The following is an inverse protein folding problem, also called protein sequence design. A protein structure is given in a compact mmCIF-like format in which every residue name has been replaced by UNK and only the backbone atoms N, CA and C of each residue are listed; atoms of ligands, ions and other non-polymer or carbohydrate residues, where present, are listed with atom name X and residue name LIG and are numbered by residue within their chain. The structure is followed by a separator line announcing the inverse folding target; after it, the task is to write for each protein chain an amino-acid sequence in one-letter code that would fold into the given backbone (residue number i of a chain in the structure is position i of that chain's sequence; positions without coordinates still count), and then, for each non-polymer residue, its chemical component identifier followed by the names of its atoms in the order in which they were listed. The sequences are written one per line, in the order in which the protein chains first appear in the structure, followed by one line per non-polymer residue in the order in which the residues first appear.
data_IF_491117361607
#
_entry.id   IF_491117361607
#
_cell.length_a   1.000
_cell.length_b   1.000
_cell.length_c   1.000
_cell.angle_alpha   90.00
_cell.angle_beta   90.00
_cell.angle_gamma   90.00
#
_symmetry.space_group_name_H-M   'P 1'
#
loop_
_entity.id
_entity.type
_entity.pdbx_description
1 polymer ?
#
# COMPACT_ATOMS: atom_id res chain seq x y z
N UNK A 1 -15.86 -22.55 18.49
CA UNK A 1 -15.49 -21.11 19.11
C UNK A 1 -15.72 -20.25 17.99
N UNK A 2 -15.88 -19.16 18.92
CA UNK A 2 -16.37 -17.73 18.41
C UNK A 2 -15.17 -17.32 17.64
N UNK A 3 -15.54 -16.74 16.68
CA UNK A 3 -14.24 -16.16 15.22
C UNK A 3 -13.38 -14.81 16.27
N UNK A 4 -12.27 -14.71 15.95
CA UNK A 4 -11.43 -13.84 16.63
C UNK A 4 -10.76 -12.73 15.61
N UNK A 5 -11.11 -11.53 16.17
CA UNK A 5 -10.62 -10.24 15.43
C UNK A 5 -9.50 -9.44 15.78
N UNK A 6 -8.81 -9.49 15.61
CA UNK A 6 -7.34 -8.61 16.23
C UNK A 6 -7.18 -7.61 16.09
N UNK A 7 -6.81 -6.42 17.20
CA UNK A 7 -6.57 -4.94 16.18
C UNK A 7 -5.41 -4.46 17.41
N UNK A 8 -4.28 -4.67 15.94
CA UNK A 8 -2.77 -3.98 16.63
C UNK A 8 -3.33 -2.82 17.05
N UNK A 9 -2.46 -2.19 17.92
CA UNK A 9 -2.67 -1.13 18.45
C UNK A 9 -1.62 0.01 17.85
N UNK A 10 -0.53 -0.44 16.97
CA UNK A 10 0.09 0.17 16.10
C UNK A 10 -0.08 -0.38 14.65
N UNK A 11 -1.00 0.63 13.88
CA UNK A 11 -1.25 0.69 12.23
C UNK A 11 -0.67 1.40 11.29
N UNK A 12 0.57 2.19 11.99
CA UNK A 12 0.81 3.35 11.27
C UNK A 12 2.41 4.02 11.75
N UNK A 13 2.93 4.75 11.52
CA UNK A 13 4.32 5.28 11.46
C UNK A 13 4.58 5.58 13.03
N UNK A 14 3.62 6.60 13.24
CA UNK A 14 3.00 6.85 15.03
C UNK A 14 3.10 6.15 16.29
N UNK A 15 3.12 6.32 17.33
CA UNK A 15 2.92 6.06 18.20
C UNK A 15 1.77 4.90 18.53
N UNK A 16 1.86 3.76 19.40
CA UNK A 16 0.74 3.03 19.22
C UNK A 16 -0.09 3.79 20.02
N UNK A 17 -1.81 3.28 19.63
CA UNK A 17 -2.69 4.22 20.44
C UNK A 17 -3.29 2.81 21.49
N UNK A 18 -3.69 3.57 22.39
CA UNK A 18 -3.95 3.57 24.22
C UNK A 18 -5.31 2.31 24.10
N UNK A 19 -5.50 1.70 24.65
CA UNK A 19 -7.09 1.10 24.83
C UNK A 19 -7.78 2.04 25.70
N UNK A 20 -9.07 2.18 25.16
CA UNK A 20 -10.08 3.19 26.45
C UNK A 20 -11.31 2.28 26.66
N UNK A 21 -11.10 0.79 26.69
CA UNK A 21 -11.90 -0.30 26.63
C UNK A 21 -11.40 -1.31 27.57
N UNK A 22 -12.14 -2.13 28.39
CA UNK A 22 -11.47 -3.51 29.25
C UNK A 22 -12.02 -4.49 28.97
N UNK A 23 -11.19 -5.74 29.55
CA UNK A 23 -11.90 -6.87 29.38
C UNK A 23 -13.24 -6.81 29.45
N UNK A 24 -13.86 -8.06 28.64
CA UNK A 24 -15.22 -8.22 29.19
C UNK A 24 -16.00 -6.77 28.84
N UNK A 25 -15.73 -6.07 28.00
CA UNK A 25 -17.18 -5.19 27.94
C UNK A 25 -17.39 -5.60 26.32
N UNK A 26 -18.97 -4.82 26.19
CA UNK A 26 -19.08 -4.98 25.04
C UNK A 26 -19.17 -4.02 24.16
N UNK A 27 -18.86 -3.99 23.13
CA UNK A 27 -18.40 -2.94 21.82
C UNK A 27 -19.77 -3.26 20.34
N UNK A 28 -19.93 -1.79 20.05
CA UNK A 28 -20.47 -2.11 18.82
C UNK A 28 -19.43 -1.31 17.52
N UNK A 29 -19.95 -2.04 16.55
CA UNK A 29 -19.20 -1.61 15.42
C UNK A 29 -18.47 -0.21 15.41
N UNK A 30 -17.78 0.84 14.85
CA UNK A 30 -17.62 2.26 15.44
C UNK A 30 -17.71 3.02 16.21
N UNK A 31 -17.08 1.84 17.63
CA UNK A 31 -17.35 2.01 18.57
C UNK A 31 -15.87 2.45 18.95
N UNK A 32 -15.39 3.57 19.22
CA UNK A 32 -13.99 3.78 20.35
C UNK A 32 -12.93 2.61 21.21
N UNK A 33 -11.79 2.17 20.58
CA UNK A 33 -11.41 0.96 20.85
C UNK A 33 -10.04 1.46 21.91
N UNK A 34 -9.02 2.37 21.39
CA UNK A 34 -8.16 2.57 21.23
C UNK A 34 -8.28 4.02 20.67
N UNK A 35 -7.28 4.90 21.51
CA UNK A 35 -7.30 6.47 21.66
C UNK A 35 -6.22 6.78 21.03
N UNK A 36 -5.41 7.28 20.29
CA UNK A 36 -3.85 8.06 19.83
C UNK A 36 -3.19 8.81 21.53
N UNK A 37 -2.27 8.29 21.63
CA UNK A 37 -1.69 9.75 22.58
C UNK A 37 -1.52 10.60 22.41
N UNK A 38 -1.86 11.89 23.52
CA UNK A 38 -1.84 13.20 23.37
C UNK A 38 -0.75 13.57 22.76
N UNK A 39 -0.65 15.19 22.15
CA UNK A 39 1.01 15.90 21.88
C UNK A 39 1.61 14.68 20.99
N UNK A 40 1.06 13.35 20.46
CA UNK A 40 2.03 12.43 19.79
C UNK A 40 1.11 12.41 18.55
N UNK A 41 1.88 11.72 17.17
CA UNK A 41 1.32 11.76 15.88
C UNK A 41 0.76 9.95 16.37
N UNK A 42 -0.52 10.17 15.67
CA UNK A 42 -1.24 8.60 15.79
C UNK A 42 -2.13 8.87 15.16
N UNK A 43 -3.23 7.57 15.78
CA UNK A 43 -4.60 7.75 15.19
C UNK A 43 -5.31 6.61 15.78
N UNK A 44 -6.57 6.99 16.01
CA UNK A 44 -7.26 6.73 16.81
C UNK A 44 -8.12 5.37 16.00
N UNK A 45 -8.04 3.82 17.15
CA UNK A 45 -8.61 2.69 16.28
C UNK A 45 -10.42 2.01 16.84
N UNK A 46 -10.67 2.08 15.98
CA UNK A 46 -12.15 1.84 16.37
C UNK A 46 -12.74 0.08 16.12
N UNK A 47 -13.23 -0.24 16.75
CA UNK A 47 -14.17 -1.54 16.44
C UNK A 47 -14.68 -1.85 15.37
N UNK A 48 -14.45 -2.79 14.25
CA UNK A 48 -15.13 -2.58 13.43
C UNK A 48 -16.47 -4.04 13.08
N UNK A 49 -16.83 -4.50 14.26
CA UNK A 49 -17.78 -5.71 14.42
C UNK A 49 -18.45 -5.25 16.07
N UNK A 50 -19.42 -5.50 16.26
CA UNK A 50 -19.87 -6.28 17.34
C UNK A 50 -19.41 -7.20 18.26
N UNK A 51 -19.19 -7.38 18.98
CA UNK A 51 -18.65 -8.33 19.99
C UNK A 51 -18.58 -7.89 21.65
N UNK A 52 -17.74 -8.82 21.90
CA UNK A 52 -17.01 -8.55 23.73
C UNK A 52 -15.19 -8.64 23.48
N UNK A 53 -14.65 -7.41 23.51
CA UNK A 53 -13.41 -7.73 24.66
C UNK A 53 -13.11 -9.09 25.14
N UNK A 54 -12.20 -9.39 24.74
CA UNK A 54 -11.52 -10.88 24.92
C UNK A 54 -10.54 -10.73 25.40
N UNK A 55 -9.30 -10.57 25.36
CA UNK A 55 -8.30 -10.15 25.78
C UNK A 55 -7.87 -8.64 24.97
N UNK A 56 -6.75 -7.65 26.09
CA UNK A 56 -6.26 -6.71 25.73
C UNK A 56 -4.68 -7.18 26.41
N UNK A 57 -3.80 -6.88 25.35
CA UNK A 57 -2.07 -7.05 25.80
C UNK A 57 -1.69 -5.61 25.16
N UNK A 58 -0.57 -5.64 25.55
CA UNK A 58 0.74 -4.68 24.96
C UNK A 58 0.39 -4.02 24.17
N UNK A 59 0.01 -4.65 23.02
CA UNK A 59 0.35 -4.57 21.51
C UNK A 59 -0.92 -4.54 20.65
N UNK A 60 -2.00 -5.49 21.49
CA UNK A 60 -3.13 -5.92 20.71
C UNK A 60 -4.70 -5.57 21.72
N UNK A 61 -5.59 -5.63 20.67
CA UNK A 61 -6.82 -6.00 21.44
C UNK A 61 -7.82 -7.17 20.16
N UNK A 62 -8.31 -7.87 21.40
CA UNK A 62 -8.70 -9.51 20.81
C UNK A 62 -10.42 -8.95 21.09
N UNK A 63 -11.16 -9.47 19.70
CA UNK A 63 -12.76 -8.79 19.91
C UNK A 63 -13.34 -10.33 19.64
N UNK A 64 -14.03 -11.22 20.59
CA UNK A 64 -14.81 -11.84 20.34
C UNK A 64 -16.20 -11.66 19.82
N UNK A 65 -16.46 -11.72 18.10
CA UNK A 65 -17.62 -11.60 17.87
C UNK A 65 -18.64 -12.29 18.06
N UNK A 66 -20.04 -11.14 18.31
CA UNK A 66 -21.07 -11.58 18.16
C UNK A 66 -21.64 -11.91 17.09
N UNK A 67 -22.94 -12.78 17.17
CA UNK A 67 -23.71 -14.21 15.92
C UNK A 67 -24.59 -12.89 15.05
N UNK A 68 -24.80 -11.10 15.48
CA UNK A 68 -25.59 -10.40 15.05
C UNK A 68 -24.38 -9.05 14.68
N UNK A 69 -24.39 -9.15 13.69
CA UNK A 69 -23.36 -7.86 12.62
C UNK A 69 -24.10 -7.59 11.57
N UNK A 70 -25.02 -6.17 12.43
CA UNK A 70 -25.34 -5.25 11.62
C UNK A 70 -24.65 -4.13 11.15
N UNK A 71 -25.06 -3.77 9.75
CA UNK A 71 -23.94 -3.11 9.17
C UNK A 71 -23.67 -1.60 9.46
N UNK A 72 -25.09 -0.94 10.62
CA UNK A 72 -25.05 0.40 11.42
C UNK A 72 -23.66 0.51 12.02
N UNK A 73 -23.08 1.50 11.92
CA UNK A 73 -21.87 2.17 13.09
C UNK A 73 -22.27 2.97 14.04
N UNK A 74 -21.18 3.49 14.96
CA UNK A 74 -21.84 4.25 15.78
C UNK A 74 -20.77 5.63 14.86
N UNK A 75 -21.26 6.71 15.21
CA UNK A 75 -20.79 8.12 14.02
C UNK A 75 -20.02 8.73 14.86
N UNK A 76 -19.16 9.51 14.10
CA UNK A 76 -18.18 10.64 14.61
C UNK A 76 -19.03 11.88 15.24
N UNK A 77 -18.38 12.26 16.79
CA UNK A 77 -18.99 13.25 17.41
C UNK A 77 -18.79 14.56 16.57
N UNK A 78 -17.40 15.34 16.31
CA UNK A 78 -16.61 16.33 15.26
C UNK A 78 -17.79 16.61 14.75
N UNK A 79 -17.28 18.17 14.45
CA UNK A 79 -18.36 19.16 14.19
C UNK A 79 -17.00 19.66 12.30
N UNK A 80 -15.97 19.60 12.53
CA UNK A 80 -14.95 20.34 11.45
C UNK A 80 -14.40 19.44 10.71
N UNK A 81 -14.29 19.14 9.57
CA UNK A 81 -13.84 18.76 8.73
C UNK A 81 -12.30 17.93 8.74
N UNK A 82 -11.30 18.48 9.74
CA UNK A 82 -10.14 17.65 9.60
C UNK A 82 -9.91 17.70 11.22
N UNK A 83 -11.40 17.79 12.12
CA UNK A 83 -11.16 17.32 13.35
C UNK A 83 -12.04 15.59 12.82
N UNK A 84 -12.60 15.74 11.95
CA UNK A 84 -13.65 14.62 11.83
C UNK A 84 -12.99 13.75 11.13
N UNK A 85 -11.48 13.90 10.13
CA UNK A 85 -10.59 12.96 9.75
C UNK A 85 -9.72 12.51 10.88
N UNK A 86 -9.23 13.58 11.84
CA UNK A 86 -8.52 13.32 13.10
C UNK A 86 -9.33 12.06 13.90
N UNK A 87 -10.68 12.58 13.84
CA UNK A 87 -11.46 11.53 15.05
C UNK A 87 -11.13 10.07 14.36
N UNK A 88 -11.69 10.09 13.67
CA UNK A 88 -11.62 8.80 12.45
C UNK A 88 -10.77 7.77 12.59
N UNK A 89 -9.61 8.06 12.64
CA UNK A 89 -8.34 6.95 12.96
C UNK A 89 -8.23 6.93 11.31
N UNK A 90 -8.41 8.22 10.36
CA UNK A 90 -8.04 8.07 9.05
C UNK A 90 -6.52 7.89 8.88
N UNK A 91 -5.62 7.38 8.19
CA UNK A 91 -4.13 7.44 8.19
C UNK A 91 -3.97 7.03 6.01
N UNK A 92 -3.02 6.79 5.63
CA UNK A 92 -2.52 6.79 4.25
C UNK A 92 -2.64 5.55 4.07
N UNK A 93 -3.10 5.43 3.33
CA UNK A 93 -3.87 3.79 2.68
C UNK A 93 -3.36 3.58 1.61
N UNK A 94 -2.36 4.26 1.47
CA UNK A 94 -1.28 3.89 -0.24
C UNK A 94 -0.16 3.18 0.20
N UNK A 95 0.29 3.37 1.60
CA UNK A 95 1.65 2.81 2.05
C UNK A 95 1.60 2.56 3.40
N UNK A 96 2.60 3.79 4.08
CA UNK A 96 3.33 3.25 5.37
C UNK A 96 2.44 3.78 6.51
N UNK A 97 0.96 4.24 6.58
CA UNK A 97 0.24 4.38 7.25
C UNK A 97 0.47 5.90 7.75
N UNK A 98 0.63 7.24 7.33
CA UNK A 98 0.94 8.44 7.84
C UNK A 98 -0.51 8.91 8.24
N UNK A 99 -0.57 9.58 9.56
CA UNK A 99 -2.06 10.01 9.59
C UNK A 99 -2.59 11.56 8.96
N UNK A 100 -3.78 11.08 8.43
CA UNK A 100 -4.26 11.41 7.03
C UNK A 100 -4.70 13.06 7.51
N UNK A 101 -5.15 13.60 8.99
CA UNK A 101 -5.26 14.75 9.62
C UNK A 101 -3.77 15.69 9.72
N UNK A 102 -2.52 15.08 10.12
CA UNK A 102 -1.40 15.87 10.12
C UNK A 102 -0.89 15.69 8.50
N UNK A 103 -1.46 15.18 7.55
CA UNK A 103 -0.58 15.79 6.50
C UNK A 103 -1.51 16.99 5.74
N UNK A 104 -2.74 17.34 6.48
CA UNK A 104 -3.37 18.30 5.96
C UNK A 104 -4.02 19.12 6.92
N UNK A 105 -3.61 19.33 8.10
CA UNK A 105 -2.95 20.49 9.43
C UNK A 105 -2.91 21.75 8.70
N UNK A 106 -1.61 21.72 7.80
CA UNK A 106 -0.99 22.75 7.19
C UNK A 106 -1.55 22.83 5.93
N UNK A 107 -1.94 24.32 6.09
CA UNK A 107 -2.76 24.78 4.66
C UNK A 107 -1.99 25.33 3.62
N UNK A 108 -2.13 25.56 2.81
CA UNK A 108 -1.24 26.52 1.79
C UNK A 108 -1.08 27.73 1.66
N UNK A 109 -0.30 28.70 1.37
CA UNK A 109 -0.32 30.63 1.23
C UNK A 109 -1.39 30.42 0.63
N UNK A 110 -2.30 31.49 0.54
CA UNK A 110 -3.29 32.09 -0.12
C UNK A 110 -2.78 32.09 -1.74
N UNK A 111 -3.34 31.80 -2.92
CA UNK A 111 -3.25 31.52 -4.47
C UNK A 111 -2.26 30.65 -4.54
N UNK A 112 -2.16 29.35 -4.23
CA UNK A 112 -1.09 28.37 -3.81
C UNK A 112 -1.91 26.92 -3.86
N UNK A 113 -1.29 25.81 -4.12
CA UNK A 113 -1.36 24.40 -3.67
C UNK A 113 -1.52 23.83 -4.45
N UNK A 114 -1.62 22.05 -4.53
CA UNK A 114 -2.21 21.33 -5.72
C UNK A 114 -2.20 19.78 -4.66
N UNK A 115 -3.69 19.47 -4.81
CA UNK A 115 -4.19 17.95 -3.97
C UNK A 115 -3.65 17.16 -5.20
N UNK A 116 -3.28 16.27 -4.98
CA UNK A 116 -2.68 15.43 -5.78
C UNK A 116 -3.53 13.59 -6.03
N UNK A 117 -4.08 13.64 -6.13
CA UNK A 117 -4.67 12.09 -5.80
C UNK A 117 -3.94 10.89 -6.61
N UNK A 118 -3.20 10.26 -5.70
CA UNK A 118 -2.32 9.10 -6.64
C UNK A 118 -2.98 7.66 -6.62
N UNK A 119 -3.91 7.75 -7.82
CA UNK A 119 -4.60 6.43 -8.15
C UNK A 119 -3.94 5.47 -9.38
N UNK A 120 -2.65 6.05 -9.24
CA UNK A 120 -1.94 5.20 -9.91
C UNK A 120 -2.14 3.59 -10.07
N UNK A 121 -2.05 2.99 -8.60
CA UNK A 121 -2.15 1.67 -8.66
C UNK A 121 -1.23 0.75 -9.12
N UNK A 122 0.26 1.26 -8.66
CA UNK A 122 1.73 0.57 -9.28
C UNK A 122 1.85 -0.77 -8.75
N UNK A 123 1.24 -1.12 -7.29
CA UNK A 123 1.49 -2.71 -7.34
C UNK A 123 0.83 -3.57 -8.42
N UNK A 124 1.85 -4.33 -9.27
CA UNK A 124 0.85 -5.05 -9.69
C UNK A 124 -0.06 -6.37 -9.11
N UNK A 125 -0.98 -6.81 -9.66
CA UNK A 125 -2.08 -7.55 -9.25
C UNK A 125 -3.10 -6.70 -8.54
N UNK A 126 -2.56 -6.01 -7.52
CA UNK A 126 -3.62 -5.05 -7.12
C UNK A 126 -4.33 -4.11 -7.97
N UNK A 127 -6.12 -4.03 -7.64
CA UNK A 127 -6.52 -3.56 -8.25
C UNK A 127 -8.00 -2.53 -7.46
N UNK A 128 -7.45 -3.05 -6.45
CA UNK A 128 -8.96 -2.25 -5.44
C UNK A 128 -9.43 -0.82 -5.48
N UNK A 129 -8.21 -0.07 -6.33
CA UNK A 129 -8.67 1.29 -6.16
C UNK A 129 -9.41 1.73 -7.71
N UNK A 130 -8.67 1.38 -8.54
CA UNK A 130 -9.34 1.23 -9.72
C UNK A 130 -10.52 0.45 -9.65
N UNK A 131 -10.95 -0.42 -8.63
CA UNK A 131 -12.09 -0.85 -9.59
C UNK A 131 -13.02 -0.19 -8.26
N UNK A 132 -12.67 0.53 -7.43
CA UNK A 132 -13.66 1.73 -6.76
C UNK A 132 -13.70 2.60 -7.33
N UNK A 133 -12.86 3.51 -8.24
CA UNK A 133 -13.01 4.57 -9.15
C UNK A 133 -13.74 4.11 -10.50
N UNK A 134 -13.89 2.73 -11.19
CA UNK A 134 -14.47 1.92 -12.25
C UNK A 134 -15.91 1.85 -11.72
N UNK A 135 -16.28 2.04 -10.28
CA UNK A 135 -17.40 1.63 -9.68
C UNK A 135 -18.59 2.63 -9.39
N UNK A 136 -17.73 3.94 -8.68
CA UNK A 136 -17.72 4.79 -8.72
C UNK A 136 -16.92 6.03 -8.35
N UNK A 137 -16.52 6.94 -9.03
CA UNK A 137 -15.11 8.07 -8.55
C UNK A 137 -15.63 8.87 -7.91
N UNK A 138 -16.81 9.65 -7.29
CA UNK A 138 -17.74 10.16 -7.21
C UNK A 138 -16.91 10.26 -5.03
N UNK A 139 -16.71 9.43 -3.82
CA UNK A 139 -16.46 9.35 -3.16
C UNK A 139 -14.88 10.09 -3.18
N UNK A 140 -14.67 9.58 -3.95
CA UNK A 140 -12.81 10.48 -4.04
C UNK A 140 -13.16 11.44 -4.70
N UNK A 141 -13.70 11.75 -5.75
CA UNK A 141 -13.85 13.38 -5.93
C UNK A 141 -14.06 14.42 -4.46
N UNK A 142 -15.25 13.50 -4.43
CA UNK A 142 -16.20 14.58 -2.87
C UNK A 142 -14.54 14.89 -1.93
N UNK A 143 -14.01 13.69 -1.81
CA UNK A 143 -13.15 13.61 -0.94
C UNK A 143 -11.66 14.68 -1.21
N UNK A 144 -11.38 14.97 -2.31
CA UNK A 144 -10.44 15.71 -2.85
C UNK A 144 -10.79 17.24 -2.85
N UNK A 145 -11.77 17.02 -2.97
CA UNK A 145 -12.68 18.73 -2.20
C UNK A 145 -12.62 19.15 -1.04
N UNK A 146 -12.79 18.28 -0.50
CA UNK A 146 -12.77 18.48 1.32
C UNK A 146 -11.10 18.49 1.49
N UNK A 147 -10.18 18.05 0.99
CA UNK A 147 -9.03 18.18 1.22
C UNK A 147 -8.25 19.68 0.76
N UNK A 148 -9.38 19.91 -0.61
CA UNK A 148 -9.13 20.87 -0.84
C UNK A 148 -8.98 22.26 -0.10
N UNK A 149 -10.59 22.15 0.24
CA UNK A 149 -10.73 23.17 1.08
C UNK A 149 -10.21 23.32 2.41
N UNK A 150 -9.51 22.03 3.10
CA UNK A 150 -9.52 22.29 4.64
C UNK A 150 -7.64 22.69 4.16
N UNK A 151 -6.89 22.37 3.29
CA UNK A 151 -5.77 22.97 3.09
C UNK A 151 -5.49 24.40 2.23
N UNK A 152 -6.84 24.92 1.33
CA UNK A 152 -6.89 26.16 1.30
C UNK A 152 -5.90 26.11 -0.39
N UNK A 153 -6.11 25.08 -0.96
CA UNK A 153 -5.21 24.36 -2.15
C UNK A 153 -6.19 25.06 -3.35
N UNK A 154 -5.61 25.95 -4.04
CA UNK A 154 -6.45 26.29 -6.09
C UNK A 154 -6.98 24.87 -6.90
N UNK A 155 -5.66 23.78 -6.89
CA UNK A 155 -5.77 22.60 -7.79
C UNK A 155 -6.05 21.23 -6.86
N UNK A 156 -6.70 20.89 -7.90
CA UNK A 156 -7.11 19.29 -7.46
C UNK A 156 -6.08 18.54 -8.68
N UNK A 157 -5.56 17.40 -9.10
CA UNK A 157 -4.89 16.96 -10.02
C UNK A 157 -5.68 14.88 -9.19
N UNK A 158 -6.33 14.60 -10.24
CA UNK A 158 -6.03 12.95 -10.26
C UNK A 158 -5.37 12.11 -11.19
N UNK A 159 -4.15 11.52 -10.71
CA UNK A 159 -3.01 11.22 -11.90
C UNK A 159 -3.37 9.48 -11.76
N UNK A 160 -4.08 8.99 -12.78
CA UNK A 160 -4.08 7.50 -13.44
C UNK A 160 -3.64 7.22 -14.25
N UNK A 161 -2.94 5.72 -14.27
CA UNK A 161 -2.65 5.09 -15.67
C UNK A 161 -2.90 4.95 -16.80
N UNK A 162 -2.51 5.42 -17.97
CA UNK A 162 -2.68 5.34 -19.36
C UNK A 162 -3.41 4.06 -19.78
N UNK A 163 -3.34 3.12 -18.99
CA UNK A 163 -3.78 1.28 -19.28
C UNK A 163 -5.26 1.54 -18.76
N UNK A 164 -5.85 2.27 -17.48
CA UNK A 164 -6.94 2.28 -17.49
C UNK A 164 -8.30 3.52 -17.37
N UNK A 165 -8.56 2.83 -19.26
CA UNK A 165 -9.36 3.51 -20.24
C UNK A 165 -10.62 3.54 -19.54
N UNK A 166 -11.66 2.48 -18.68
CA UNK A 166 -12.61 3.43 -18.22
C UNK A 166 -12.56 3.85 -16.70
N UNK A 167 -11.71 3.98 -15.67
CA UNK A 167 -11.55 4.36 -14.64
C UNK A 167 -11.44 6.34 -15.15
N UNK A 168 -10.72 6.29 -16.63
CA UNK A 168 -10.07 7.42 -17.07
C UNK A 168 -11.50 8.25 -17.48
N UNK A 169 -12.27 7.23 -17.96
CA UNK A 169 -13.40 7.83 -18.95
C UNK A 169 -14.66 8.42 -17.80
N UNK A 170 -14.90 7.36 -16.24
CA UNK A 170 -15.34 7.58 -15.35
C UNK A 170 -15.14 8.98 -14.92
N UNK A 171 -14.06 9.26 -14.52
CA UNK A 171 -13.28 10.53 -13.48
C UNK A 171 -13.63 11.86 -14.63
N UNK A 172 -12.87 11.28 -16.23
CA UNK A 172 -13.06 12.78 -16.97
C UNK A 172 -14.73 13.14 -17.02
N UNK A 173 -15.75 12.29 -17.35
CA UNK A 173 -16.77 12.49 -17.26
C UNK A 173 -17.60 13.02 -15.69
N UNK A 174 -16.95 12.47 -14.29
CA UNK A 174 -17.34 13.46 -13.32
C UNK A 174 -16.74 14.86 -12.95
N UNK A 175 -15.83 14.96 -13.52
CA UNK A 175 -15.30 16.61 -13.28
C UNK A 175 -15.27 17.18 -14.27
N UNK A 176 -16.23 16.32 -15.25
CA UNK A 176 -16.26 17.71 -16.57
C UNK A 176 -16.64 19.63 -16.40
N UNK A 177 -17.49 19.34 -14.93
CA UNK A 177 -18.05 20.78 -14.45
C UNK A 177 -17.42 21.32 -13.35
N UNK A 178 -16.15 20.43 -12.97
CA UNK A 178 -15.18 20.88 -12.06
C UNK A 178 -14.01 22.00 -12.78
N UNK A 179 -13.92 23.15 -12.33
CA UNK A 179 -12.94 23.93 -13.36
C UNK A 179 -11.57 23.89 -12.77
N UNK A 180 -11.58 23.18 -11.33
CA UNK A 180 -10.10 23.44 -10.85
C UNK A 180 -9.47 22.05 -10.09
N UNK A 181 -10.06 20.84 -10.91
CA UNK A 181 -10.15 19.44 -10.74
C UNK A 181 -9.12 19.19 -12.52
N UNK A 182 -8.36 18.47 -12.42
CA UNK A 182 -7.63 18.08 -13.95
C UNK A 182 -7.47 15.97 -13.17
N UNK A 183 -7.23 15.77 -14.62
CA UNK A 183 -6.66 14.40 -14.57
C UNK A 183 -5.71 14.24 -15.33
N UNK A 184 -4.70 13.62 -14.90
CA UNK A 184 -3.27 13.44 -15.42
C UNK A 184 -3.27 11.78 -15.86
N UNK A 185 -2.71 11.33 -16.77
CA UNK A 185 -2.76 10.42 -17.45
C UNK A 185 -1.02 9.84 -17.31
N UNK A 186 -0.87 8.84 -16.35
CA UNK A 186 0.50 8.57 -16.21
C UNK A 186 0.93 7.33 -16.87
N UNK A 187 2.04 7.28 -17.18
CA UNK A 187 3.37 6.03 -18.34
C UNK A 187 2.80 4.58 -17.38
N UNK A 188 2.44 3.71 -17.93
CA UNK A 188 2.62 2.41 -17.41
C UNK A 188 3.73 1.93 -16.87
N UNK A 189 4.23 2.30 -15.73
CA UNK A 189 5.83 2.10 -15.34
C UNK A 189 5.83 1.98 -13.60
N UNK A 190 6.11 0.91 -13.31
CA UNK A 190 6.64 0.70 -11.90
C UNK A 190 7.85 1.76 -11.91
N UNK A 191 8.00 2.68 -10.90
CA UNK A 191 6.99 3.06 -9.36
C UNK A 191 6.35 4.30 -9.90
N UNK A 192 5.93 4.46 -11.00
CA UNK A 192 4.91 6.09 -11.10
C UNK A 192 4.63 6.49 -10.05
N UNK A 193 3.55 5.64 -9.13
CA UNK A 193 2.91 5.95 -8.24
C UNK A 193 3.72 6.00 -6.69
N UNK A 194 5.26 6.21 -6.88
CA UNK A 194 6.11 6.86 -6.01
C UNK A 194 5.77 8.35 -5.62
N UNK A 195 5.38 8.27 -4.73
CA UNK A 195 5.29 10.16 -4.65
C UNK A 195 5.96 10.98 -5.34
N UNK A 196 7.42 11.03 -4.80
CA UNK A 196 8.39 12.16 -6.19
C UNK A 196 8.53 11.87 -7.38
N UNK A 197 8.48 10.55 -7.59
CA UNK A 197 8.16 10.38 -9.37
C UNK A 197 7.11 10.84 -9.63
N UNK A 198 5.53 10.82 -9.13
CA UNK A 198 4.73 11.48 -9.24
C UNK A 198 4.48 12.87 -9.47
N UNK A 199 5.49 13.54 -8.51
CA UNK A 199 5.54 14.55 -8.38
C UNK A 199 6.06 15.37 -9.86
N UNK A 200 7.24 14.73 -9.96
CA UNK A 200 7.83 14.60 -11.03
C UNK A 200 7.65 14.96 -12.46
N UNK A 201 6.44 14.20 -12.56
CA UNK A 201 5.80 13.80 -13.74
C UNK A 201 4.79 14.71 -14.14
N UNK A 202 4.29 15.29 -12.93
CA UNK A 202 3.36 16.33 -12.76
C UNK A 202 3.50 17.65 -12.80
N UNK A 203 4.74 17.98 -12.37
CA UNK A 203 5.04 19.49 -11.82
C UNK A 203 6.68 19.92 -12.79
N UNK A 204 7.31 18.57 -13.25
CA UNK A 204 8.62 18.58 -13.57
C UNK A 204 9.69 19.22 -12.23
N UNK A 205 9.08 18.68 -11.28
CA UNK A 205 9.90 19.11 -9.98
C UNK A 205 10.55 17.28 -9.53
N UNK A 206 11.54 17.38 -9.39
CA UNK A 206 12.29 16.15 -8.88
C UNK A 206 12.60 16.82 -7.33
N UNK A 207 11.71 16.16 -6.59
CA UNK A 207 12.21 16.54 -4.89
C UNK A 207 13.50 15.96 -4.26
N UNK A 208 14.28 15.68 -3.46
CA UNK A 208 15.38 15.54 -2.88
C UNK A 208 14.46 13.81 -1.69
N UNK A 209 15.57 13.29 -1.43
CA UNK A 209 15.28 12.14 -0.67
C UNK A 209 14.44 12.43 0.22
N UNK A 210 14.68 13.61 1.16
CA UNK A 210 14.49 13.79 2.82
C UNK A 210 13.37 14.91 2.32
N UNK A 211 13.10 15.54 1.10
CA UNK A 211 11.71 16.97 1.35
C UNK A 211 10.35 16.05 1.28
N UNK A 212 9.59 17.01 1.82
CA UNK A 212 8.24 16.37 1.41
C UNK A 212 7.59 16.93 0.11
N UNK A 213 6.44 16.48 -0.05
CA UNK A 213 5.78 17.36 -1.12
C UNK A 213 5.02 18.89 -1.34
N UNK A 214 5.24 18.64 0.37
CA UNK A 214 4.77 20.53 0.39
C UNK A 214 5.29 21.09 -0.09
N UNK A 215 7.68 20.93 -0.13
CA UNK A 215 8.16 21.69 -0.78
C UNK A 215 7.87 22.40 -2.69
N UNK A 216 7.26 21.08 -2.75
CA UNK A 216 6.58 21.57 -4.12
C UNK A 216 5.17 22.06 -4.39
N UNK A 217 4.61 22.55 -3.53
CA UNK A 217 3.07 22.65 -3.22
C UNK A 217 2.39 22.06 -3.41
N UNK A 218 2.53 20.80 -3.07
CA UNK A 218 1.69 19.69 -3.33
C UNK A 218 1.59 19.02 -1.88
N UNK A 219 0.81 17.90 -1.66
CA UNK A 219 -0.21 17.57 -1.01
C UNK A 219 -0.46 16.23 -1.61
N UNK A 220 0.09 14.70 -1.48
CA UNK A 220 -0.65 13.43 -2.16
C UNK A 220 -1.02 12.65 -1.51
N UNK A 221 -2.65 12.09 -2.12
CA UNK A 221 -3.05 11.35 -1.30
C UNK A 221 -3.84 10.16 -2.29
N UNK A 222 -3.76 9.14 -1.36
CA UNK A 222 -4.05 7.26 -2.03
C UNK A 222 -5.25 7.74 -2.37
N UNK A 223 -5.97 7.34 -3.89
CA UNK A 223 -7.63 7.22 -3.80
C UNK A 223 -8.48 6.52 -3.12
N UNK A 224 -8.22 5.53 -1.98
CA UNK A 224 -9.18 5.28 -0.66
C UNK A 224 -8.92 6.14 0.12
N UNK A 225 -7.75 7.13 0.76
CA UNK A 225 -7.78 7.80 1.64
C UNK A 225 -8.39 9.00 1.50
N UNK A 226 -8.75 9.27 -0.06
CA UNK A 226 -9.79 10.39 -0.76
C UNK A 226 -11.02 10.06 -0.11
N UNK A 227 -11.45 8.61 -0.67
CA UNK A 227 -12.88 8.06 -0.56
C UNK A 227 -13.02 8.05 0.99
N UNK A 228 -11.87 7.78 2.02
CA UNK A 228 -12.19 7.57 3.42
C UNK A 228 -12.47 8.99 4.15
N UNK A 229 -11.64 9.99 3.37
CA UNK A 229 -12.07 11.67 3.93
C UNK A 229 -13.30 11.54 3.69
N UNK A 230 -13.87 11.40 2.44
CA UNK A 230 -15.62 12.16 2.05
C UNK A 230 -16.24 10.89 3.29
N UNK A 231 -16.12 9.71 3.63
CA UNK A 231 -16.88 8.48 4.65
C UNK A 231 -16.62 9.36 5.91
N UNK A 232 -15.49 9.80 6.50
CA UNK A 232 -14.86 10.71 7.46
C UNK A 232 -16.47 11.73 7.80
N UNK A 233 -15.86 12.35 6.74
CA UNK A 233 -16.54 14.02 6.68
C UNK A 233 -18.28 13.90 6.57
N UNK A 234 -18.65 13.44 5.53
CA UNK A 234 -20.22 13.40 5.22
C UNK A 234 -21.12 12.11 5.87
N UNK A 235 -20.60 11.25 6.26
CA UNK A 235 -21.24 9.68 6.64
C UNK A 235 -20.99 9.57 7.92
N UNK A 236 -19.87 10.72 8.40
CA UNK A 236 -19.33 10.26 9.87
C UNK A 236 -19.42 8.81 10.30
N UNK A 237 -18.47 8.36 9.56
CA UNK A 237 -17.60 7.03 9.78
C UNK A 237 -16.59 6.79 10.23
N UNK A 238 -16.21 6.35 10.69
CA UNK A 238 -14.70 5.86 11.54
C UNK A 238 -14.24 5.00 10.53
N UNK A 239 -12.88 4.98 10.35
CA UNK A 239 -11.94 3.77 9.85
C UNK A 239 -12.28 2.73 10.19
N UNK A 240 -13.22 2.09 9.86
CA UNK A 240 -13.60 0.12 10.17
C UNK A 240 -13.28 -0.37 9.08
N UNK A 241 -13.52 -0.40 7.95
CA UNK A 241 -13.28 -1.17 6.41
C UNK A 241 -12.23 -1.00 5.68
N UNK A 242 -11.69 -1.43 4.95
CA UNK A 242 -10.65 -1.47 3.98
C UNK A 242 -10.99 -2.17 2.77
N UNK A 243 -10.31 -1.79 1.57
CA UNK A 243 -10.86 -2.45 0.39
C UNK A 243 -9.40 -2.84 -0.37
N UNK A 244 -9.72 -4.67 -0.46
CA UNK A 244 -8.83 -5.14 -0.57
C UNK A 244 -8.53 -6.19 -1.78
N UNK A 245 -7.57 -6.06 -2.49
CA UNK A 245 -7.32 -7.32 -3.60
C UNK A 245 -6.62 -8.44 -2.79
N UNK A 246 -7.43 -9.66 -3.31
CA UNK A 246 -6.92 -11.03 -3.14
C UNK A 246 -6.96 -11.99 -3.91
N UNK A 247 -5.85 -12.60 -4.19
CA UNK A 247 -5.19 -13.05 -5.32
C UNK A 247 -4.21 -14.15 -5.35
N UNK A 248 -4.03 -14.64 -6.54
CA UNK A 248 -3.23 -15.93 -6.33
C UNK A 248 -3.34 -17.31 -6.45
N UNK A 249 -3.09 -18.36 -5.76
CA UNK A 249 -3.22 -19.87 -5.65
C UNK A 249 -4.56 -20.20 -4.79
N UNK A 250 -5.81 -19.67 -5.56
CA UNK A 250 -6.97 -19.68 -4.64
C UNK A 250 -7.84 -20.55 -5.08
N UNK A 251 -8.81 -21.18 -4.24
CA UNK A 251 -10.00 -22.47 -4.99
C UNK A 251 -10.94 -21.89 -6.15
N UNK A 252 -11.09 -20.95 -6.15
CA UNK A 252 -11.69 -20.34 -7.23
C UNK A 252 -11.96 -19.15 -7.68
N UNK A 253 -11.14 -18.99 -8.92
CA UNK A 253 -10.65 -17.32 -9.62
C UNK A 253 -9.52 -16.92 -9.22
N UNK A 254 -9.16 -16.40 -9.82
CA UNK A 254 -7.14 -15.76 -9.10
C UNK A 254 -6.79 -14.88 -9.09
N UNK A 255 -8.35 -13.65 -9.11
CA UNK A 255 -7.82 -12.41 -8.58
C UNK A 255 -9.60 -11.56 -7.77
N UNK A 256 -9.75 -11.30 -6.67
CA UNK A 256 -10.98 -11.01 -6.41
C UNK A 256 -10.48 -9.39 -5.75
N UNK A 257 -11.36 -8.57 -6.15
CA UNK A 257 -11.90 -7.53 -5.57
C UNK A 257 -13.10 -7.48 -4.00
N UNK A 258 -12.13 -7.33 -2.80
CA UNK A 258 -12.97 -7.17 -1.87
C UNK A 258 -13.60 -5.69 -1.87
N UNK A 259 -14.81 -5.00 -1.65
CA UNK A 259 -14.91 -4.00 -0.25
C UNK A 259 -15.84 -4.10 0.53
N UNK A 260 -14.95 -2.83 1.38
CA UNK A 260 -15.61 -2.78 2.76
C UNK A 260 -15.36 -3.84 3.95
N UNK A 261 -14.07 -4.78 3.60
CA UNK A 261 -13.38 -5.80 4.47
C UNK A 261 -13.13 -5.28 6.00
N UNK A 262 -13.75 -5.87 6.63
CA UNK A 262 -13.39 -4.73 8.39
C UNK A 262 -12.35 -5.57 9.41
N UNK A 263 -11.64 -4.61 9.24
CA UNK A 263 -10.40 -4.29 10.10
C UNK A 263 -10.82 -5.17 11.32
N UNK A 264 -9.31 -5.88 11.31
CA UNK A 264 -9.11 -7.46 12.75
C UNK A 264 -9.50 -8.31 12.06
N UNK A 265 -10.06 -8.38 11.00
CA UNK A 265 -10.58 -10.01 10.43
C UNK A 265 -9.05 -10.53 10.10
N UNK A 266 -8.81 -12.43 10.63
CA UNK A 266 -7.74 -12.91 10.07
C UNK A 266 -7.51 -12.98 8.65
N UNK A 267 -6.47 -12.79 8.19
CA UNK A 267 -6.23 -13.55 6.81
C UNK A 267 -6.91 -14.69 6.15
N UNK A 268 -6.99 -15.68 6.91
CA UNK A 268 -7.37 -16.95 6.63
C UNK A 268 -8.87 -16.53 6.20
N UNK A 269 -10.05 -15.75 7.31
CA UNK A 269 -10.98 -15.07 7.10
C UNK A 269 -10.91 -14.45 5.47
N UNK A 270 -10.16 -13.58 5.58
CA UNK A 270 -10.70 -13.01 4.06
C UNK A 270 -10.17 -13.97 3.09
N UNK A 271 -9.52 -14.94 2.94
CA UNK A 271 -9.65 -15.87 2.19
C UNK A 271 -10.88 -16.57 1.77
N UNK A 272 -11.44 -16.81 3.21
CA UNK A 272 -12.95 -18.01 3.24
C UNK A 272 -14.05 -16.83 2.74
N UNK A 273 -14.26 -15.86 2.76
CA UNK A 273 -15.12 -15.01 2.06
C UNK A 273 -15.11 -15.01 0.96
N UNK A 274 -14.00 -15.40 -0.07
CA UNK A 274 -14.15 -16.04 -1.43
C UNK A 274 -13.88 -17.45 -1.98
N UNK A 275 -14.45 -17.84 -0.66
CA UNK A 275 -13.98 -19.74 -1.36
C UNK A 275 -13.19 -20.11 -1.00
N UNK A 276 -11.88 -19.74 -0.35
CA UNK A 276 -11.00 -20.00 0.09
C UNK A 276 -9.42 -20.16 -0.07
N UNK A 277 -8.01 -20.07 -0.06
CA UNK A 277 -6.69 -20.79 -0.18
C UNK A 277 -6.83 -22.00 -1.06
N UNK A 278 -6.28 -21.86 -2.03
CA UNK A 278 -5.66 -23.45 -2.58
C UNK A 278 -5.20 -24.08 -1.40
N UNK A 279 -4.58 -25.48 -2.02
CA UNK A 279 -4.12 -26.44 -1.03
C UNK A 279 -2.55 -26.19 -1.03
N UNK A 280 -1.87 -25.96 -2.23
CA UNK A 280 -0.81 -25.92 -2.31
C UNK A 280 -0.35 -24.22 -2.85
N UNK A 281 0.57 -23.36 -1.90
CA UNK A 281 0.96 -22.04 -2.45
C UNK A 281 2.64 -22.17 -1.68
N UNK A 282 3.39 -21.40 -2.12
CA UNK A 282 4.75 -21.06 -1.46
C UNK A 282 4.53 -19.98 -0.10
N UNK A 283 3.80 -19.39 0.13
CA UNK A 283 3.87 -18.30 0.73
C UNK A 283 3.06 -17.31 0.80
N UNK A 284 2.27 -16.56 1.78
CA UNK A 284 1.24 -15.60 1.84
C UNK A 284 1.74 -13.78 1.85
N UNK A 285 1.42 -12.76 0.77
CA UNK A 285 2.32 -12.07 0.90
C UNK A 285 1.12 -11.02 0.64
N UNK A 286 1.51 -9.65 2.18
CA UNK A 286 0.40 -9.15 2.57
C UNK A 286 1.08 -7.76 1.94
N UNK A 287 0.11 -7.13 0.83
CA UNK A 287 0.88 -6.15 0.70
C UNK A 287 0.34 -6.69 -1.28
N UNK A 288 1.12 -5.65 -2.14
CA UNK A 288 1.59 -5.70 -3.29
C UNK A 288 3.01 -6.75 -3.62
N UNK A 289 3.17 -7.20 -5.05
CA UNK A 289 4.28 -7.93 -5.21
C UNK A 289 5.75 -7.24 -5.44
N UNK A 290 5.99 -5.80 -5.10
CA UNK A 290 6.89 -5.39 -5.25
C UNK A 290 7.37 -4.93 -3.35
N UNK A 291 6.76 -4.60 -2.52
CA UNK A 291 6.64 -3.91 -1.20
C UNK A 291 6.46 -4.80 0.00
N UNK A 292 5.48 -5.73 -0.60
CA UNK A 292 4.56 -6.75 0.48
C UNK A 292 5.30 -7.55 1.22
N UNK A 293 4.86 -8.08 2.33
CA UNK A 293 5.77 -8.97 3.17
C UNK A 293 5.53 -10.20 3.38
N UNK A 294 5.98 -11.56 3.79
CA UNK A 294 5.24 -12.54 4.24
C UNK A 294 4.01 -12.07 5.38
N UNK A 295 2.90 -13.09 5.44
CA UNK A 295 2.39 -12.95 6.97
C UNK A 295 1.89 -14.33 6.83
N UNK A 296 1.18 -14.47 7.36
CA UNK A 296 0.37 -15.65 7.86
C UNK A 296 -1.04 -15.66 8.70
N UNK A 297 -1.63 -16.89 8.36
CA UNK A 297 -3.17 -17.06 8.58
C UNK A 297 -3.73 -16.29 9.65
N UNK A 298 -3.08 -16.38 10.49
CA UNK A 298 -3.44 -15.76 11.63
C UNK A 298 -3.72 -14.40 11.61
N UNK A 299 -2.98 -13.66 11.17
CA UNK A 299 -2.22 -12.69 11.25
C UNK A 299 -3.21 -11.98 10.92
N UNK A 300 -4.18 -10.79 11.55
CA UNK A 300 -5.27 -9.41 11.41
C UNK A 300 -4.87 -8.71 9.89
N UNK A 301 -5.70 -8.17 9.28
CA UNK A 301 -6.02 -7.04 8.26
C UNK A 301 -6.30 -6.21 9.12
N UNK A 302 -5.07 -4.75 8.75
CA UNK A 302 -4.95 -3.30 9.43
C UNK A 302 -5.05 -2.62 8.25
N UNK A 303 -4.94 -1.34 8.81
CA UNK A 303 -5.29 0.04 7.69
C UNK A 303 -4.84 -0.23 6.46
N UNK A 304 -3.04 -0.27 6.76
CA UNK A 304 -2.67 -0.81 5.86
C UNK A 304 -2.74 -1.38 4.96
N UNK A 305 -3.27 -3.10 5.24
CA UNK A 305 -3.50 -3.70 4.14
C UNK A 305 -4.12 -3.65 2.75
N UNK A 306 -3.22 -3.68 1.63
CA UNK A 306 -4.36 -3.44 0.34
C UNK A 306 -4.29 -4.27 -0.50
N UNK A 307 -3.46 -5.77 -0.12
CA UNK A 307 -3.80 -7.08 -0.89
C UNK A 307 -3.02 -8.29 -0.22
N UNK A 308 -3.86 -9.00 -0.94
CA UNK A 308 -3.67 -10.43 -0.03
C UNK A 308 -3.48 -11.50 -1.46
N UNK A 309 -1.83 -12.37 -1.14
CA UNK A 309 -1.14 -12.63 -2.80
C UNK A 309 -0.94 -14.17 -2.25
N UNK A 310 -1.69 -15.00 -2.43
CA UNK A 310 -0.79 -16.71 -2.19
C UNK A 310 -0.16 -16.55 -3.20
N UNK A 311 0.69 -16.71 -2.99
CA UNK A 311 2.37 -16.83 -4.22
C UNK A 311 2.45 -18.20 -4.41
N UNK A 312 2.80 -18.76 -5.82
CA UNK A 312 3.17 -19.83 -6.42
C UNK A 312 4.35 -20.12 -4.89
N UNK A 313 4.46 -21.52 -5.48
CA UNK A 313 5.56 -22.01 -4.79
C UNK A 313 6.97 -22.25 -5.12
N UNK A 314 7.73 -21.79 -4.01
CA UNK A 314 9.18 -21.04 -4.69
C UNK A 314 9.67 -22.77 -5.73
N UNK A 315 10.78 -22.34 -6.26
CA UNK A 315 11.64 -23.22 -7.39
C UNK A 315 12.89 -23.47 -6.27
N UNK A 316 13.46 -24.51 -6.86
CA UNK A 316 14.77 -24.65 -5.90
C UNK A 316 15.96 -23.62 -6.73
N UNK A 317 16.67 -22.76 -6.05
CA UNK A 317 17.23 -21.92 -6.55
C UNK A 317 19.00 -22.69 -6.83
N UNK A 318 19.31 -21.89 -7.29
CA UNK A 318 21.21 -22.31 -7.48
C UNK A 318 21.60 -22.41 -5.73
N UNK A 319 22.69 -23.07 -5.38
CA UNK A 319 23.68 -23.01 -4.35
C UNK A 319 23.86 -21.57 -4.13
N UNK A 320 24.39 -20.34 -4.87
CA UNK A 320 24.49 -19.16 -4.74
C UNK A 320 23.56 -18.25 -5.30
N UNK A 321 22.97 -17.06 -4.81
CA UNK A 321 22.34 -16.31 -5.58
C UNK A 321 22.80 -15.15 -4.59
N UNK A 322 23.73 -14.01 -5.91
CA UNK A 322 23.62 -12.27 -5.40
C UNK A 322 22.32 -11.70 -5.11
N UNK A 323 22.45 -10.94 -4.17
CA UNK A 323 20.99 -10.38 -3.68
C UNK A 323 21.34 -8.83 -4.15
N UNK A 324 20.41 -7.99 -5.47
CA UNK A 324 20.20 -6.68 -5.80
C UNK A 324 19.31 -6.09 -5.28
N UNK A 325 19.33 -5.99 -3.79
CA UNK A 325 18.30 -5.02 -3.53
C UNK A 325 17.96 -3.53 -4.00
N UNK A 326 16.72 -3.09 -4.21
CA UNK A 326 16.18 -1.41 -4.36
C UNK A 326 15.26 -1.08 -3.77
N UNK A 327 15.71 0.05 -3.49
CA UNK A 327 14.60 1.00 -2.35
C UNK A 327 13.64 1.19 -3.10
N UNK A 328 12.74 1.10 -4.02
CA UNK A 328 11.23 0.86 -4.74
C UNK A 328 10.79 -0.46 -4.55
N UNK A 329 11.47 -1.32 -3.94
CA UNK A 329 10.77 -2.73 -3.91
C UNK A 329 11.15 -3.82 -2.52
N UNK A 330 11.12 -5.02 -2.63
CA UNK A 330 11.77 -6.00 -1.89
C UNK A 330 13.09 -4.76 -0.84
N UNK A 331 13.14 -5.07 0.54
CA UNK A 331 14.21 -4.70 1.38
C UNK A 331 15.36 -6.21 1.50
N UNK A 332 16.51 -5.46 2.01
CA UNK A 332 17.51 -6.54 2.28
C UNK A 332 16.90 -8.05 2.73
N UNK A 333 16.04 -8.14 4.36
CA UNK A 333 15.31 -8.86 4.99
C UNK A 333 14.66 -9.61 3.93
N UNK A 334 13.27 -9.17 3.06
CA UNK A 334 12.76 -10.00 2.42
C UNK A 334 13.83 -10.76 1.21
N UNK A 335 14.17 -9.93 0.60
CA UNK A 335 15.34 -10.94 -0.42
C UNK A 335 16.25 -12.10 0.43
N UNK A 336 16.59 -12.08 1.49
CA UNK A 336 17.46 -12.74 2.35
C UNK A 336 15.85 -14.25 2.65
N UNK A 337 14.79 -13.50 3.40
CA UNK A 337 13.81 -14.59 3.31
C UNK A 337 13.77 -15.27 1.92
N UNK A 338 13.33 -14.77 0.68
CA UNK A 338 13.60 -15.53 -0.71
C UNK A 338 14.44 -16.43 -0.58
N UNK A 339 15.63 -16.01 -0.51
CA UNK A 339 16.80 -16.77 -1.09
C UNK A 339 16.89 -17.95 0.11
N UNK A 340 16.45 -18.05 1.54
CA UNK A 340 16.58 -19.34 2.50
C UNK A 340 15.02 -19.85 1.98
N UNK A 341 13.69 -19.47 1.18
CA UNK A 341 13.05 -20.54 1.00
C UNK A 341 12.95 -21.35 -0.45
N UNK A 342 14.08 -20.38 -0.84
CA UNK A 342 14.42 -21.27 -2.68
C UNK A 342 15.66 -22.37 -2.26
N UNK A 343 16.21 -22.44 -0.67
CA UNK A 343 17.16 -22.99 -0.08
C UNK A 343 18.70 -22.90 -0.85
N UNK A 344 19.33 -21.62 -1.20
CA UNK A 344 19.96 -20.87 -1.75
C UNK A 344 20.56 -19.87 -0.57
N UNK A 345 22.05 -20.07 -0.20
CA UNK A 345 23.16 -19.41 0.47
C UNK A 345 23.25 -18.03 -0.46
N UNK A 346 23.28 -16.72 0.80
CA UNK A 346 23.68 -15.59 0.02
C UNK A 346 25.31 -15.47 -0.22
N UNK A 347 25.31 -15.43 -1.82
CA UNK A 347 26.62 -14.74 -1.99
C UNK A 347 27.15 -13.56 -1.78
N UNK A 348 26.55 -12.61 -2.07
CA UNK A 348 26.36 -11.20 -2.06
C UNK A 348 25.46 -10.60 -1.98
N UNK A 349 25.12 -9.12 -1.77
CA UNK A 349 24.62 -8.02 -1.03
C UNK A 349 25.14 -6.71 -1.92
N UNK A 350 24.17 -6.67 -2.36
CA UNK A 350 24.55 -5.08 -3.57
C UNK A 350 23.31 -4.27 -3.56
N UNK A 351 23.10 -2.59 -3.26
CA UNK A 351 21.97 -1.42 -3.31
C UNK A 351 22.22 -0.91 -4.74
N UNK A 352 21.15 -0.88 -5.46
CA UNK A 352 20.80 -0.02 -6.34
C UNK A 352 21.28 0.96 -6.55
N UNK A 353 22.21 1.46 -7.77
CA UNK A 353 23.32 2.54 -7.88
C UNK A 353 22.17 4.04 -6.89
N UNK A 354 21.04 4.06 -6.96
CA UNK A 354 19.93 5.43 -6.95
C UNK A 354 19.40 5.17 -5.26
N UNK A 355 19.83 4.12 -4.21
CA UNK A 355 19.70 3.64 -3.14
C UNK A 355 20.05 4.83 -2.39
N UNK A 356 19.61 5.23 -1.49
CA UNK A 356 20.15 6.29 -0.55
C UNK A 356 19.73 5.83 0.66
N UNK A 357 20.74 5.42 2.05
CA UNK A 357 20.51 4.95 3.11
C UNK A 357 19.45 6.08 3.93
N UNK A 358 18.59 6.23 4.50
CA UNK A 358 18.24 6.98 5.41
C UNK A 358 18.68 6.89 6.72
N UNK A 359 18.28 8.05 8.09
CA UNK A 359 18.75 7.95 8.87
C UNK A 359 17.86 6.88 9.73
N UNK A 360 16.86 6.10 9.17
CA UNK A 360 16.47 5.07 10.17
C UNK A 360 16.55 3.70 9.47
N UNK A 361 17.30 3.85 8.62
CA UNK A 361 18.02 2.83 8.07
C UNK A 361 17.10 2.09 6.75
N UNK A 362 16.25 2.80 6.67
CA UNK A 362 15.40 2.63 5.58
C UNK A 362 16.03 3.19 3.87
N UNK A 363 15.34 2.67 2.52
CA UNK A 363 16.38 3.17 1.85
C UNK A 363 14.79 4.20 0.80
N UNK A 364 16.32 4.71 0.51
CA UNK A 364 14.98 5.55 -0.78
C UNK A 364 16.12 6.23 -2.09
N UNK A 365 14.84 5.89 -3.29
CA UNK A 365 15.53 6.00 -4.46
C UNK A 365 15.77 7.16 -4.85
N UNK A 366 17.12 7.91 -5.42
CA UNK A 366 17.00 9.10 -6.09
C UNK A 366 16.40 9.38 -6.92
N UNK A 367 16.36 8.64 -7.90
CA UNK A 367 15.21 9.09 -8.95
C UNK A 367 14.04 7.98 -9.38
N UNK A 368 12.99 7.79 -8.38
CA UNK A 368 12.29 6.77 -8.72
C UNK A 368 11.67 6.20 -10.09
N UNK A 369 11.63 5.28 -10.75
CA UNK A 369 11.42 5.17 -12.11
C UNK A 369 12.39 4.92 -13.51
N UNK A 370 13.67 5.71 -13.16
CA UNK A 370 14.21 6.24 -14.14
C UNK A 370 15.87 5.67 -13.19
N UNK A 371 16.58 4.78 -13.75
CA UNK A 371 17.64 3.81 -13.60
C UNK A 371 18.95 4.22 -14.48
N UNK A 372 20.05 5.00 -13.82
CA UNK A 372 21.46 4.44 -14.41
C UNK A 372 21.86 3.83 -15.16
N UNK A 373 21.61 2.54 -14.68
CA UNK A 373 22.47 0.96 -14.93
C UNK A 373 22.76 0.81 -13.70
N UNK A 374 22.92 -0.72 -13.64
CA UNK A 374 23.27 -1.59 -12.61
C UNK A 374 24.06 -2.70 -12.63
N UNK A 375 24.92 -2.46 -14.30
CA UNK A 375 26.52 -3.21 -14.13
C UNK A 375 27.12 -3.27 -13.41
N UNK A 376 27.74 -2.29 -12.74
CA UNK A 376 28.88 -2.61 -11.51
C UNK A 376 28.36 -3.44 -10.94
N UNK A 377 27.14 -2.82 -10.37
CA UNK A 377 26.87 -4.08 -9.22
C UNK A 377 26.41 -5.39 -9.55
N UNK A 378 25.85 -5.71 -10.55
CA UNK A 378 25.74 -7.07 -11.23
C UNK A 378 27.20 -8.05 -11.29
N UNK A 379 28.19 -7.34 -11.59
CA UNK A 379 29.54 -7.97 -11.73
C UNK A 379 30.24 -8.04 -10.73
N UNK A 380 29.77 -7.11 -9.56
CA UNK A 380 30.58 -7.56 -8.12
C UNK A 380 29.71 -8.53 -7.31
N UNK A 381 29.16 -8.83 -7.69
CA UNK A 381 27.49 -10.04 -7.36
C UNK A 381 28.01 -11.45 -7.92
N UNK A 382 28.79 -11.36 -9.01
CA UNK A 382 29.26 -12.36 -10.07
C UNK A 382 30.62 -12.51 -9.23
N UNK A 383 31.53 -11.81 -9.07
CA UNK A 383 32.77 -12.23 -8.54
C UNK A 383 32.77 -12.73 -7.14
N UNK A 384 31.76 -12.27 -6.09
CA UNK A 384 31.59 -12.85 -5.08
C UNK A 384 31.01 -14.63 -5.18
N UNK A 385 30.61 -14.45 -6.21
CA UNK A 385 30.46 -16.45 -6.34
C UNK A 385 29.45 -16.20 -6.82
N UNK A 386 28.21 -15.43 -6.76
CA UNK A 386 26.93 -15.48 -7.61
C UNK A 386 26.18 -16.36 -8.30
N UNK A 387 25.84 -17.35 -8.46
CA UNK A 387 25.20 -18.24 -9.47
C UNK A 387 23.89 -17.86 -10.90
N UNK A 388 22.97 -17.22 -9.23
CA UNK A 388 22.04 -16.22 -10.11
C UNK A 388 21.82 -14.59 -9.02
N UNK A 389 20.94 -14.07 -10.15
CA UNK A 389 20.32 -13.16 -9.33
C UNK A 389 18.64 -13.24 -8.44
N UNK A 390 18.63 -12.97 -7.10
CA UNK A 390 17.86 -11.97 -6.52
C UNK A 390 17.54 -10.84 -6.75
N UNK A 391 16.43 -10.19 -7.47
CA UNK A 391 16.34 -8.65 -7.60
C UNK A 391 15.02 -8.56 -7.22
N UNK A 392 15.07 -6.87 -6.37
CA UNK A 392 13.98 -6.64 -6.18
C UNK A 392 14.09 -5.18 -6.86
N UNK A 393 14.58 -4.91 -7.91
CA UNK A 393 14.56 -3.75 -8.81
C UNK A 393 13.02 -2.99 -9.58
N UNK A 394 12.69 -1.89 -9.77
CA UNK A 394 11.80 -1.02 -10.14
C UNK A 394 12.01 -1.61 -12.32
N UNK A 395 10.83 -1.32 -12.21
CA UNK A 395 10.79 -1.88 -13.95
C UNK A 395 12.03 -1.58 -14.69
N UNK A 396 12.20 -0.09 -14.46
CA UNK A 396 13.72 0.25 -15.49
C UNK A 396 14.61 -0.41 -15.11
N UNK A 397 14.96 0.29 -13.92
CA UNK A 397 15.98 -0.97 -13.23
C UNK A 397 16.40 -2.25 -13.57
N UNK A 398 15.05 -3.13 -14.11
CA UNK A 398 15.13 -4.55 -14.27
C UNK A 398 15.29 -4.78 -15.89
N UNK A 399 15.26 -3.66 -16.41
CA UNK A 399 15.09 -3.37 -17.84
C UNK A 399 17.21 -3.54 -18.15
N UNK A 400 17.39 -2.51 -17.51
CA UNK A 400 19.29 -2.44 -17.00
C UNK A 400 19.54 -3.87 -16.56
N UNK A 401 19.32 -4.70 -15.39
CA UNK A 401 19.90 -5.55 -15.31
C UNK A 401 19.28 -6.87 -16.40
N UNK A 402 18.39 -7.14 -16.96
CA UNK A 402 18.56 -7.99 -17.74
C UNK A 402 19.39 -7.73 -18.91
N UNK A 403 19.67 -6.69 -19.22
CA UNK A 403 20.46 -6.32 -20.26
C UNK A 403 22.05 -6.43 -20.23
N UNK A 404 22.39 -6.69 -18.95
CA UNK A 404 23.47 -7.18 -18.71
C UNK A 404 23.56 -8.51 -18.40
N UNK A 405 22.89 -8.83 -17.58
CA UNK A 405 23.18 -10.35 -16.65
C UNK A 405 23.19 -11.59 -17.51
N UNK A 406 22.22 -11.76 -18.58
CA UNK A 406 22.17 -12.57 -19.58
C UNK A 406 23.18 -12.73 -20.39
N UNK A 407 24.39 -12.15 -20.96
CA UNK A 407 25.51 -12.41 -21.47
C UNK A 407 26.60 -12.37 -20.50
N UNK A 408 26.43 -12.17 -19.13
CA UNK A 408 27.21 -12.85 -17.97
C UNK A 408 26.92 -14.52 -17.88
N UNK A 409 26.15 -15.01 -18.10
CA UNK A 409 25.27 -16.12 -18.28
C UNK A 409 25.34 -16.22 -16.88
N UNK A 410 24.42 -15.06 -16.34
CA UNK A 410 23.44 -14.77 -14.81
C UNK A 410 21.98 -14.80 -14.75
N UNK A 411 21.72 -15.92 -14.33
CA UNK A 411 19.93 -16.21 -14.19
C UNK A 411 19.52 -14.75 -13.58
N UNK A 412 18.40 -14.75 -13.76
CA UNK A 412 17.59 -13.46 -12.92
C UNK A 412 16.61 -14.31 -12.49
N UNK A 413 15.79 -13.92 -11.30
CA UNK A 413 14.86 -14.39 -10.49
C UNK A 413 14.72 -12.80 -9.84
N UNK A 414 13.58 -12.58 -9.56
CA UNK A 414 12.63 -11.56 -9.45
C UNK A 414 11.43 -11.40 -8.02
N UNK A 415 11.74 -10.32 -7.09
CA UNK A 415 10.92 -10.82 -6.17
C UNK A 415 9.53 -10.83 -6.50
N UNK A 416 8.77 -10.31 -7.17
CA UNK A 416 7.50 -10.52 -7.48
C UNK A 416 7.30 -11.58 -8.41
N UNK A 417 8.48 -12.43 -8.59
CA UNK A 417 7.68 -13.94 -9.58
C UNK A 417 7.07 -14.80 -8.92
N UNK A 418 6.99 -15.11 -7.64
CA UNK A 418 5.81 -16.17 -7.30
C UNK A 418 4.62 -15.46 -7.05
N UNK A 419 4.59 -14.65 -7.05
CA UNK A 419 3.10 -13.46 -6.94
C UNK A 419 2.54 -13.69 -8.51
N UNK A 420 3.34 -12.73 -9.57
CA UNK A 420 3.16 -12.70 -10.62
C UNK A 420 2.57 -14.11 -11.99
N UNK A 421 3.37 -15.38 -11.31
CA UNK A 421 2.80 -16.38 -11.86
C UNK A 421 1.68 -17.32 -11.21
N UNK A 422 0.90 -16.98 -9.68
CA UNK A 422 0.07 -17.48 -9.41
C UNK A 422 -0.78 -16.93 -10.14
N UNK A 423 -0.90 -15.57 -10.58
CA UNK A 423 -1.95 -15.21 -11.34
C UNK A 423 -1.79 -15.17 -13.20
N UNK A 424 -0.63 -15.73 -13.42
CA UNK A 424 -0.66 -15.84 -14.71
C UNK A 424 -0.30 -14.54 -15.56
N UNK A 425 0.41 -13.64 -14.45
CA UNK A 425 0.76 -12.15 -14.99
C UNK A 425 2.01 -12.68 -15.48
N UNK A 426 2.37 -11.76 -16.54
CA UNK A 426 3.75 -11.14 -17.59
C UNK A 426 4.87 -10.44 -16.19
N UNK A 427 5.93 -11.62 -16.00
CA UNK A 427 6.76 -11.58 -15.38
C UNK A 427 8.02 -9.69 -15.83
N UNK A 428 8.37 -9.71 -14.54
CA UNK A 428 9.13 -8.27 -14.40
C UNK A 428 10.47 -8.98 -15.21
N UNK A 429 10.51 -8.35 -16.31
CA UNK A 429 11.88 -9.05 -17.39
C UNK A 429 12.42 -7.74 -17.81
N UNK A 430 11.75 -7.69 -19.21
CA UNK A 430 12.37 -6.72 -20.56
C UNK A 430 10.65 -5.99 -20.72
N UNK A 431 10.05 -4.98 -19.92
CA UNK A 431 10.05 -3.97 -20.70
C UNK A 431 9.47 -2.81 -21.59
N UNK A 432 9.18 -3.06 -22.78
CA UNK A 432 8.84 -1.99 -23.89
C UNK A 432 8.86 -1.10 -23.34
N UNK A 433 10.13 -0.34 -23.39
CA UNK A 433 10.51 0.93 -23.20
C UNK A 433 9.65 1.84 -24.50
N UNK A 434 7.95 2.46 -23.84
CA UNK A 434 6.92 3.27 -24.87
C UNK A 434 8.11 4.31 -25.63
#
# INVERSE_FOLDING_TARGET
MKKLYKFPLRQHIGSPSIPVVKEGDKVLRGQLIAKMPEEMLGSNLYSSVNGTIEEISDITINIAIDDNQPSDYEKLKSKGALELIKESGLVGLGGAGFPTYAKLQKPFDKDGGTIIINAAECEPILNHNIDSIENDPLPMIKGLKIAMEITNADKGIIAIKEKHTDAIKKVKEAIKDEENIDLFELIDLYPMGEERALIREIKDVLLEVTDLPFVADSIVLNEETASKIYEAVELKKPLIDKDITVAGKLKDGLIHVLHNVPLGISVEGVFDLIGGIGDEYGEIIMGGPFTGKRTHLEDPIVKTTGGLIAAESFWSGPEKLGLLVCACGADEARLKEMAASMGSEVAGIEYCKQAIEMKNGTYKCENPGRCPGQVEKVLKLKKAGAQALLVSNCTDCTNTVMTCAPPLKLPVYHNTDGALRAVNHKLVRKMKSH
#
